data_IF_632249391747
#
_entry.id   IF_632249391747
#
_cell.length_a   1.000
_cell.length_b   1.000
_cell.length_c   1.000
_cell.angle_alpha   90.00
_cell.angle_beta   90.00
_cell.angle_gamma   90.00
#
_symmetry.space_group_name_H-M   'P 1'
#
loop_
_entity.id
_entity.type
_entity.pdbx_description
1 polymer ?
#
# COMPACT_ATOMS: atom_id res chain seq x y z
N UNK A 1 -9.55 -20.04 -3.58
CA UNK A 1 -10.20 -20.40 -2.54
C UNK A 1 -11.28 -21.30 -2.50
N UNK A 2 -12.83 -21.11 -3.20
CA UNK A 2 -13.61 -22.06 -2.72
C UNK A 2 -12.91 -23.75 -2.92
N UNK A 3 -12.36 -24.04 -3.84
CA UNK A 3 -11.73 -25.16 -4.48
C UNK A 3 -10.88 -25.27 -3.16
N UNK A 4 -10.06 -24.54 -2.27
CA UNK A 4 -9.32 -25.33 -1.70
C UNK A 4 -10.04 -25.37 -0.34
N UNK A 5 -11.37 -24.82 0.05
CA UNK A 5 -11.67 -24.67 1.23
C UNK A 5 -12.44 -26.20 1.14
N UNK A 6 -13.42 -26.51 0.12
CA UNK A 6 -14.21 -27.89 -0.13
C UNK A 6 -12.85 -29.17 -0.30
N UNK A 7 -11.55 -28.67 -0.67
CA UNK A 7 -10.38 -29.63 -0.42
C UNK A 7 -10.08 -29.89 0.87
N UNK A 8 -10.85 -29.89 1.85
CA UNK A 8 -10.01 -29.63 3.00
C UNK A 8 -8.83 -28.77 3.20
N UNK A 9 -8.33 -28.42 2.52
CA UNK A 9 -7.10 -26.96 2.94
C UNK A 9 -7.83 -26.57 4.47
N UNK A 10 -6.76 -26.34 5.48
CA UNK A 10 -6.66 -25.41 6.47
C UNK A 10 -6.64 -24.18 5.80
N UNK A 11 -7.65 -23.33 6.54
CA UNK A 11 -7.36 -21.67 6.34
C UNK A 11 -6.44 -20.99 6.72
N UNK A 12 -5.63 -21.19 6.89
CA UNK A 12 -4.07 -21.23 7.42
C UNK A 12 -3.03 -21.00 6.22
N UNK A 13 -3.28 -22.02 5.77
CA UNK A 13 -2.08 -22.31 4.39
C UNK A 13 -2.96 -21.71 3.20
N UNK A 14 -4.20 -21.60 3.29
CA UNK A 14 -4.64 -20.83 2.21
C UNK A 14 -4.20 -18.90 2.38
N UNK A 15 -4.26 -18.47 3.97
CA UNK A 15 -3.60 -17.39 4.28
C UNK A 15 -2.20 -17.25 4.06
N UNK A 16 -1.62 -17.77 4.41
CA UNK A 16 -0.09 -18.27 4.12
C UNK A 16 0.61 -18.28 2.45
N UNK A 17 -0.83 -18.57 1.50
CA UNK A 17 -0.67 -18.32 0.20
C UNK A 17 -0.77 -17.06 -0.81
N UNK A 18 -1.86 -16.28 0.02
CA UNK A 18 -1.96 -15.30 -0.27
C UNK A 18 -1.38 -13.93 -0.02
N UNK A 19 -0.78 -13.88 1.38
CA UNK A 19 -0.31 -13.30 2.46
C UNK A 19 0.80 -12.43 1.72
N UNK A 20 1.09 -11.38 0.98
CA UNK A 20 2.51 -10.88 0.74
C UNK A 20 2.67 -11.01 -1.07
N UNK A 21 1.28 -11.40 -1.85
CA UNK A 21 1.07 -10.77 -3.27
C UNK A 21 0.94 -9.57 -3.03
N UNK A 22 1.93 -8.66 -3.90
CA UNK A 22 1.86 -7.21 -4.26
C UNK A 22 1.33 -6.97 -5.29
N UNK A 23 0.48 -5.94 -5.63
CA UNK A 23 0.53 -5.40 -6.67
C UNK A 23 -0.04 -3.66 -6.65
N UNK A 24 -1.24 -3.08 -6.77
CA UNK A 24 -1.25 -1.66 -6.17
C UNK A 24 -1.58 -1.98 -4.62
N UNK A 25 -0.57 -1.12 -3.82
CA UNK A 25 -0.80 -1.50 -2.49
C UNK A 25 -1.74 0.14 -2.11
N UNK A 26 -2.37 -0.22 -1.14
CA UNK A 26 -3.33 0.95 -0.36
C UNK A 26 -3.52 0.99 1.19
N UNK A 27 -3.77 2.06 1.38
CA UNK A 27 -4.42 2.04 2.86
C UNK A 27 -5.77 1.99 2.87
N UNK A 28 -6.00 1.13 3.52
CA UNK A 28 -7.39 0.93 4.58
C UNK A 28 -7.70 1.07 5.82
N UNK A 29 -8.34 1.60 6.26
CA UNK A 29 -8.53 1.61 7.47
C UNK A 29 -7.29 1.56 8.72
N UNK A 30 -6.18 2.41 8.59
CA UNK A 30 -5.88 2.13 8.94
C UNK A 30 -4.11 1.12 8.72
N UNK A 31 -4.69 -0.05 8.03
CA UNK A 31 -3.98 -1.11 7.67
C UNK A 31 -3.62 -0.96 6.39
N UNK A 32 -2.26 -1.53 5.60
CA UNK A 32 -1.69 -1.09 4.36
C UNK A 32 -2.15 -3.06 4.02
N UNK A 33 -2.81 -2.78 2.79
CA UNK A 33 -3.71 -3.58 1.97
C UNK A 33 -2.24 -3.46 0.54
N UNK A 34 -1.78 -4.93 0.81
CA UNK A 34 -1.02 -4.96 -0.65
C UNK A 34 -1.55 -4.98 -1.84
N UNK A 35 -2.64 -5.95 -1.89
CA UNK A 35 -3.02 -6.14 -3.35
C UNK A 35 -4.53 -6.64 -3.05
N UNK A 36 -5.73 -7.42 -3.50
CA UNK A 36 -7.00 -7.54 -3.46
C UNK A 36 -6.43 -9.41 -3.41
N UNK A 37 -5.66 -10.38 -3.41
CA UNK A 37 -6.00 -11.16 -2.63
C UNK A 37 -5.13 -11.19 -1.13
N UNK A 38 -4.38 -10.33 -0.82
CA UNK A 38 -3.73 -9.75 0.11
C UNK A 38 -4.48 -9.03 1.29
N UNK A 39 -5.72 -8.40 0.77
CA UNK A 39 -6.76 -8.07 1.57
C UNK A 39 -7.76 -9.41 2.22
N UNK A 40 -7.75 -10.31 1.15
CA UNK A 40 -8.50 -11.51 1.67
C UNK A 40 -8.13 -12.89 2.65
N UNK A 41 -6.45 -12.44 2.46
CA UNK A 41 -5.86 -12.89 3.42
C UNK A 41 -5.80 -12.64 4.73
N UNK A 42 -5.86 -11.22 4.64
CA UNK A 42 -5.90 -10.40 5.93
C UNK A 42 -7.54 -10.54 7.13
N UNK A 43 -8.81 -10.97 5.84
CA UNK A 43 -9.73 -10.97 6.37
C UNK A 43 -10.02 -12.84 6.91
N UNK A 44 -9.35 -13.34 5.74
CA UNK A 44 -9.55 -14.94 6.36
C UNK A 44 -8.91 -15.02 7.85
N UNK A 45 -7.86 -14.64 8.11
CA UNK A 45 -6.74 -14.80 8.83
C UNK A 45 -7.65 -14.07 10.20
N UNK A 46 -8.46 -13.29 10.42
CA UNK A 46 -9.54 -12.45 11.27
C UNK A 46 -10.28 -13.69 11.56
N UNK A 47 -10.95 -13.90 10.61
CA UNK A 47 -12.50 -15.07 10.93
C UNK A 47 -11.93 -16.79 10.75
N UNK A 48 -10.14 -17.13 10.91
CA UNK A 48 -9.69 -18.28 11.74
C UNK A 48 -9.85 -18.18 12.82
N UNK A 49 -8.96 -17.26 13.20
CA UNK A 49 -8.91 -16.54 14.74
C UNK A 49 -9.82 -16.71 15.42
N UNK A 50 -11.39 -16.82 14.95
CA UNK A 50 -12.72 -16.22 15.77
C UNK A 50 -13.13 -17.65 16.38
N UNK A 51 -12.79 -18.87 16.98
CA UNK A 51 -12.73 -19.79 17.87
C UNK A 51 -12.12 -19.17 19.55
N UNK A 52 -12.35 -17.50 19.41
CA UNK A 52 -12.07 -16.48 20.74
C UNK A 52 -13.12 -15.61 20.51
N UNK A 53 -14.19 -15.83 20.89
CA UNK A 53 -14.96 -14.83 21.04
C UNK A 53 -15.06 -14.74 22.83
N UNK A 54 -14.21 -14.08 23.41
CA UNK A 54 -14.55 -13.31 24.31
C UNK A 54 -13.19 -12.86 24.18
N UNK A 55 -13.37 -11.33 24.26
CA UNK A 55 -12.94 -9.81 24.59
C UNK A 55 -13.60 -8.75 24.36
N UNK A 56 -14.90 -8.73 25.05
CA UNK A 56 -15.49 -7.36 25.26
C UNK A 56 -14.53 -6.64 26.01
N UNK A 57 -14.58 -5.64 25.58
CA UNK A 57 -13.59 -4.66 26.56
C UNK A 57 -12.73 -3.22 25.49
N UNK A 58 -13.28 -2.71 25.41
CA UNK A 58 -12.99 -1.45 24.85
C UNK A 58 -12.58 -0.45 26.22
N UNK A 59 -11.27 -0.64 26.37
CA UNK A 59 -10.41 0.45 27.07
C UNK A 59 -9.28 0.92 26.57
N UNK A 60 -9.64 2.19 26.05
CA UNK A 60 -8.39 3.47 26.00
C UNK A 60 -7.97 3.47 27.39
N UNK A 61 -6.53 2.82 27.59
CA UNK A 61 -5.78 3.53 28.52
C UNK A 61 -4.05 3.40 28.09
N UNK A 62 -3.13 4.27 28.45
CA UNK A 62 -1.85 4.24 28.05
C UNK A 62 -1.11 3.11 28.59
N UNK A 63 0.27 3.19 28.53
CA UNK A 63 1.62 3.56 29.10
C UNK A 63 1.99 2.19 30.21
N UNK A 64 2.98 1.24 29.96
CA UNK A 64 4.20 1.41 30.45
C UNK A 64 5.09 0.10 31.00
N UNK A 65 6.27 0.53 30.25
CA UNK A 65 8.01 -0.18 30.42
C UNK A 65 7.71 -2.34 30.40
N UNK A 66 8.60 -2.53 30.12
CA UNK A 66 10.56 -2.65 30.22
C UNK A 66 11.28 -3.78 29.63
N UNK A 67 11.86 -4.20 29.02
CA UNK A 67 12.77 -4.21 29.26
C UNK A 67 13.72 -4.50 27.71
N UNK A 68 14.37 -3.32 26.89
CA UNK A 68 15.98 -3.64 26.88
C UNK A 68 16.71 -4.60 26.21
N UNK A 69 17.41 -4.29 25.64
CA UNK A 69 19.14 -3.71 25.25
C UNK A 69 19.17 -3.45 24.20
N UNK A 70 19.47 -2.39 22.73
CA UNK A 70 20.74 -1.45 23.14
C UNK A 70 21.58 -2.27 21.85
N UNK A 71 21.49 -1.61 20.94
CA UNK A 71 23.05 -2.07 19.85
C UNK A 71 22.59 -0.18 19.09
N UNK A 72 24.30 0.83 19.46
CA UNK A 72 24.03 2.08 18.94
C UNK A 72 25.22 1.62 17.88
N UNK A 73 24.43 2.45 16.71
CA UNK A 73 25.92 2.85 15.98
C UNK A 73 25.43 3.87 15.14
N UNK A 74 25.83 5.31 15.16
CA UNK A 74 26.23 6.27 14.39
C UNK A 74 26.58 6.04 12.89
N UNK A 75 26.26 7.80 12.90
CA UNK A 75 26.11 7.85 11.02
C UNK A 75 25.42 9.08 10.43
N UNK A 76 26.22 10.37 10.98
CA UNK A 76 26.28 11.43 10.70
C UNK A 76 25.26 12.41 8.82
N UNK A 77 25.15 13.49 9.59
CA UNK A 77 25.25 14.31 8.60
C UNK A 77 23.49 14.89 8.07
N UNK A 78 23.27 15.90 7.65
CA UNK A 78 23.75 17.45 7.66
C UNK A 78 21.99 18.11 7.36
N UNK A 79 22.28 19.37 7.97
CA UNK A 79 21.45 20.78 7.79
C UNK A 79 21.42 20.79 6.10
N UNK A 80 20.21 20.94 6.10
CA UNK A 80 19.81 21.90 5.17
C UNK A 80 18.11 22.76 5.96
N UNK A 81 17.91 24.11 6.02
CA UNK A 81 16.98 25.40 6.00
C UNK A 81 17.15 25.74 4.60
N UNK A 82 15.71 25.73 4.61
CA UNK A 82 15.30 26.53 3.30
C UNK A 82 13.82 26.36 3.58
N UNK A 83 13.66 27.61 4.15
CA UNK A 83 12.82 28.66 3.33
C UNK A 83 11.38 28.21 2.20
N UNK A 84 9.81 28.61 3.12
CA UNK A 84 9.10 28.92 2.49
C UNK A 84 9.11 29.76 1.33
N UNK A 85 8.93 30.06 0.15
CA UNK A 85 7.18 31.11 -0.25
C UNK A 85 7.56 30.73 -1.70
N UNK A 86 6.26 30.05 -2.03
CA UNK A 86 5.80 29.58 -3.27
C UNK A 86 5.61 31.37 -4.11
N UNK A 87 6.27 31.16 -4.83
CA UNK A 87 5.47 32.08 -6.31
C UNK A 87 6.47 31.96 -7.63
N UNK A 88 4.97 31.54 -8.36
CA UNK A 88 5.70 32.13 -9.95
C UNK A 88 4.43 31.41 -11.15
N UNK A 89 4.32 31.73 -11.74
CA UNK A 89 2.84 31.70 -12.31
C UNK A 89 2.87 30.52 -13.33
N UNK A 90 1.70 30.22 -13.78
CA UNK A 90 0.52 29.44 -14.86
C UNK A 90 1.50 29.82 -16.46
N UNK A 91 1.88 28.81 -17.02
CA UNK A 91 2.13 28.81 -18.01
C UNK A 91 2.13 27.00 -18.59
N UNK A 92 1.76 26.96 -20.23
CA UNK A 92 1.24 26.51 -20.79
C UNK A 92 1.60 24.58 -20.57
N UNK A 93 1.21 24.22 -20.33
CA UNK A 93 1.02 22.48 -20.48
C UNK A 93 1.79 21.86 -21.67
N UNK A 94 2.79 21.71 -22.04
CA UNK A 94 3.35 21.21 -22.86
C UNK A 94 3.57 19.70 -22.58
N UNK A 95 2.57 18.43 -22.91
CA UNK A 95 2.50 17.25 -22.56
C UNK A 95 3.84 16.98 -22.88
N UNK A 96 4.36 16.34 -22.22
CA UNK A 96 5.50 15.18 -22.41
C UNK A 96 4.86 14.52 -23.87
N UNK A 97 5.45 14.03 -24.47
CA UNK A 97 5.21 12.77 -25.71
C UNK A 97 5.77 11.64 -25.20
N UNK A 98 4.38 10.89 -25.20
CA UNK A 98 4.65 9.44 -25.18
C UNK A 98 5.53 8.60 -25.14
N UNK A 99 6.09 7.79 -24.34
CA UNK A 99 7.36 7.34 -24.51
C UNK A 99 7.72 6.51 -25.75
N UNK A 100 6.54 5.55 -25.85
CA UNK A 100 6.59 4.32 -26.97
C UNK A 100 5.98 5.03 -28.09
N UNK A 101 5.27 5.66 -28.53
CA UNK A 101 4.82 5.98 -29.94
C UNK A 101 5.30 7.85 -29.91
N UNK A 102 6.03 8.60 -29.17
CA UNK A 102 5.82 9.97 -29.38
C UNK A 102 4.80 10.67 -29.65
N UNK A 103 3.30 9.96 -29.36
CA UNK A 103 2.26 10.86 -29.71
C UNK A 103 1.93 11.80 -29.06
N UNK A 104 1.27 13.05 -28.93
CA UNK A 104 1.16 14.27 -28.29
C UNK A 104 -0.13 14.07 -27.42
N UNK A 105 -0.95 12.68 -27.65
CA UNK A 105 -1.87 12.96 -26.95
C UNK A 105 -1.71 11.86 -25.83
N UNK A 106 -0.87 12.53 -24.74
CA UNK A 106 -1.00 11.92 -23.24
C UNK A 106 -1.28 12.39 -22.76
N UNK A 107 -2.33 11.80 -21.50
CA UNK A 107 -3.41 12.59 -21.00
C UNK A 107 -3.13 11.61 -19.22
N UNK A 108 -3.54 12.34 -18.40
CA UNK A 108 -3.02 12.14 -17.06
C UNK A 108 -4.84 12.08 -16.33
N UNK A 109 -5.06 10.91 -16.32
CA UNK A 109 -6.53 10.36 -16.18
C UNK A 109 -6.27 9.10 -14.84
N UNK A 110 -7.59 9.13 -14.14
CA UNK A 110 -7.67 8.33 -13.51
C UNK A 110 -6.27 7.90 -12.47
N UNK A 111 -5.13 8.82 -12.06
CA UNK A 111 -4.29 8.55 -10.92
C UNK A 111 -2.88 7.84 -12.71
N UNK A 112 -3.48 7.64 -13.68
CA UNK A 112 -2.67 6.67 -14.38
C UNK A 112 -1.98 8.00 -15.95
N UNK A 113 -1.06 7.87 -16.53
CA UNK A 113 -0.31 8.61 -17.70
C UNK A 113 -1.42 7.95 -18.65
N UNK A 114 -2.15 8.01 -19.61
CA UNK A 114 -2.75 7.00 -20.36
C UNK A 114 -2.09 8.18 -21.85
N UNK A 115 -1.94 6.94 -23.11
CA UNK A 115 -1.77 7.91 -24.08
C UNK A 115 -2.88 6.87 -25.23
N UNK A 116 -3.55 7.74 -25.98
CA UNK A 116 -5.07 7.31 -26.88
C UNK A 116 -4.22 7.40 -28.01
N UNK A 117 -3.04 7.50 -28.72
CA UNK A 117 -3.16 7.04 -29.85
C UNK A 117 -2.02 5.83 -29.66
N UNK A 118 -1.50 4.61 -28.85
CA UNK A 118 -0.85 3.88 -28.64
C UNK A 118 -1.57 2.91 -27.58
N UNK A 119 -2.13 3.10 -26.70
CA UNK A 119 -2.47 2.45 -25.58
C UNK A 119 -1.51 2.45 -24.35
N UNK A 120 -0.47 3.49 -24.19
CA UNK A 120 0.31 3.27 -23.44
C UNK A 120 -0.10 3.61 -22.12
N UNK A 121 -0.11 2.86 -20.55
CA UNK A 121 -0.73 3.80 -19.54
C UNK A 121 0.67 2.97 -18.15
N UNK A 122 0.75 4.40 -17.49
CA UNK A 122 1.53 4.08 -16.11
C UNK A 122 1.18 4.84 -15.17
N UNK A 123 0.50 3.94 -14.12
CA UNK A 123 0.20 4.78 -12.75
C UNK A 123 1.09 4.92 -11.81
N UNK A 124 1.11 5.78 -11.14
CA UNK A 124 2.34 6.34 -9.99
C UNK A 124 1.48 6.58 -8.55
#
# INVERSE_FOLDING_TARGET
>A
ISLALRSGIEPKEIVNELRGISDLPVWDNGKLILSAPDAVAQVLAKHSSIDSIEKIGVDITQSDGNNKTSDQNNGNGINHNTENKNTIPEQPKVGMPCPECHGSNLIFEEGCLNCHECGYSKCG
#
